data_IF_828928419303
#
_entry.id   IF_828928419303
#
_cell.length_a   1.000
_cell.length_b   1.000
_cell.length_c   1.000
_cell.angle_alpha   90.00
_cell.angle_beta   90.00
_cell.angle_gamma   90.00
#
_symmetry.space_group_name_H-M   'P 1'
#
loop_
_entity.id
_entity.type
_entity.pdbx_description
1 polymer ?
#
# COMPACT_ATOMS: atom_id res chain seq x y z
N UNK A 1 -6.60 -10.71 -2.21
CA UNK A 1 -7.51 -9.34 -1.82
C UNK A 1 -8.89 -9.51 -1.91
N UNK A 2 -9.36 -10.07 -3.50
CA UNK A 2 -10.50 -10.36 -3.91
C UNK A 2 -11.87 -10.87 -3.03
N UNK A 3 -11.03 -12.08 -2.41
CA UNK A 3 -11.62 -12.82 -1.29
C UNK A 3 -11.55 -12.37 0.21
N UNK A 4 -10.32 -11.72 0.17
CA UNK A 4 -10.00 -12.10 1.42
C UNK A 4 -10.51 -10.16 2.32
N UNK A 5 -10.38 -9.37 1.68
CA UNK A 5 -10.98 -7.79 1.80
C UNK A 5 -12.40 -7.92 2.07
N UNK A 6 -13.41 -8.69 1.19
CA UNK A 6 -14.83 -8.38 1.43
C UNK A 6 -14.99 -8.91 3.15
N UNK A 7 -14.55 -10.06 3.22
CA UNK A 7 -14.24 -10.84 3.86
C UNK A 7 -14.05 -10.32 5.11
N UNK A 8 -12.96 -9.74 5.78
CA UNK A 8 -12.48 -8.82 6.99
C UNK A 8 -13.57 -7.75 7.17
N UNK A 9 -14.14 -7.28 6.11
CA UNK A 9 -14.93 -6.05 6.22
C UNK A 9 -16.64 -6.36 6.79
N UNK A 10 -16.66 -7.94 6.22
CA UNK A 10 -17.98 -8.39 6.86
C UNK A 10 -17.82 -8.84 8.68
N UNK A 11 -16.62 -9.12 8.81
CA UNK A 11 -16.42 -9.66 10.02
C UNK A 11 -16.36 -8.11 10.81
N UNK A 12 -15.97 -7.17 10.80
CA UNK A 12 -15.41 -6.02 11.26
C UNK A 12 -16.90 -5.41 11.53
N UNK A 13 -18.09 -5.30 10.08
CA UNK A 13 -19.11 -4.87 10.54
C UNK A 13 -20.37 -5.68 11.23
N UNK A 14 -20.08 -7.00 11.00
CA UNK A 14 -20.36 -7.68 11.89
C UNK A 14 -20.46 -7.47 13.68
N UNK A 15 -18.77 -7.93 13.57
CA UNK A 15 -18.69 -7.20 15.34
C UNK A 15 -18.87 -5.74 15.79
N UNK A 16 -18.64 -4.45 15.12
CA UNK A 16 -19.08 -3.71 15.28
C UNK A 16 -20.68 -3.14 15.83
N UNK A 17 -21.54 -3.90 14.57
CA UNK A 17 -23.12 -3.44 14.60
C UNK A 17 -23.41 -4.38 16.32
N UNK A 18 -22.83 -5.59 16.41
CA UNK A 18 -22.96 -6.61 17.47
C UNK A 18 -22.52 -5.88 18.73
N UNK A 19 -21.47 -4.98 18.54
CA UNK A 19 -21.07 -3.86 20.02
C UNK A 19 -21.73 -2.47 20.24
N UNK A 20 -22.65 -2.31 18.72
CA UNK A 20 -23.32 -1.06 19.40
C UNK A 20 -24.89 -1.90 19.85
N UNK A 21 -25.48 -2.56 19.10
CA UNK A 21 -26.19 -3.51 19.78
C UNK A 21 -26.29 -4.02 21.29
N UNK A 22 -25.14 -4.41 21.94
CA UNK A 22 -25.12 -4.89 22.88
C UNK A 22 -25.12 -3.33 23.92
N UNK A 23 -24.59 -1.76 23.59
CA UNK A 23 -24.43 -1.10 24.29
C UNK A 23 -26.25 -0.16 24.67
N UNK A 24 -26.53 -0.68 23.05
CA UNK A 24 -27.88 0.09 22.86
C UNK A 24 -29.37 -0.84 23.96
N UNK A 25 -28.52 -2.33 24.14
CA UNK A 25 -29.60 -3.28 24.88
C UNK A 25 -29.44 -2.82 26.31
N UNK A 26 -28.35 -2.10 27.04
CA UNK A 26 -27.81 -2.31 27.95
C UNK A 26 -28.50 -0.64 28.46
N UNK A 27 -28.44 0.03 27.24
CA UNK A 27 -29.14 1.27 27.67
C UNK A 27 -30.77 1.19 27.80
N UNK A 28 -31.16 0.31 26.96
CA UNK A 28 -32.95 0.64 27.14
C UNK A 28 -33.42 -0.16 28.50
N UNK A 29 -32.26 -0.94 29.46
CA UNK A 29 -32.30 -1.45 30.51
C UNK A 29 -32.69 0.21 32.06
N UNK A 30 -32.16 0.78 31.55
CA UNK A 30 -31.90 2.16 31.90
C UNK A 30 -31.31 3.31 31.59
N UNK A 31 -32.19 4.35 31.49
CA UNK A 31 -31.66 6.09 31.17
C UNK A 31 -30.47 6.46 31.55
N UNK A 32 -30.21 5.68 32.77
CA UNK A 32 -28.96 6.01 34.07
C UNK A 32 -27.75 5.86 33.49
N UNK A 33 -27.81 4.35 32.61
CA UNK A 33 -27.05 3.68 32.08
C UNK A 33 -26.67 4.62 30.79
N UNK A 34 -27.54 5.01 29.94
CA UNK A 34 -26.90 5.48 28.82
C UNK A 34 -26.52 6.93 29.12
N UNK A 35 -27.05 7.42 30.47
CA UNK A 35 -25.74 8.97 30.34
C UNK A 35 -24.40 8.65 31.30
N UNK A 36 -24.12 7.02 31.65
CA UNK A 36 -22.73 6.74 32.22
C UNK A 36 -21.85 6.87 30.56
N UNK A 37 -22.92 6.40 29.67
CA UNK A 37 -21.55 5.95 28.03
C UNK A 37 -21.19 7.53 27.70
N UNK A 38 -21.39 8.43 28.58
CA UNK A 38 -21.15 9.71 27.51
C UNK A 38 -19.82 10.07 28.20
N UNK A 39 -19.04 10.12 29.31
CA UNK A 39 -17.80 10.28 29.88
C UNK A 39 -16.71 9.23 29.13
N UNK A 40 -17.19 8.21 28.98
CA UNK A 40 -16.90 6.56 28.49
C UNK A 40 -16.71 7.23 27.18
N UNK A 41 -17.24 7.20 26.32
CA UNK A 41 -17.57 7.93 25.61
C UNK A 41 -16.40 9.42 24.58
N UNK A 42 -16.14 9.88 25.40
CA UNK A 42 -15.19 10.88 25.50
C UNK A 42 -13.59 10.74 25.53
N UNK A 43 -13.62 9.47 26.58
CA UNK A 43 -12.14 8.74 26.74
C UNK A 43 -12.05 8.02 25.64
N UNK A 44 -12.91 7.36 25.15
CA UNK A 44 -12.39 7.02 23.70
C UNK A 44 -12.35 7.77 22.60
N UNK A 45 -13.06 8.62 22.50
CA UNK A 45 -12.25 9.55 21.35
C UNK A 45 -11.07 10.07 21.44
N UNK A 46 -10.79 10.09 22.87
CA UNK A 46 -9.18 11.16 22.96
C UNK A 46 -8.54 9.93 23.18
N UNK A 47 -8.19 8.10 23.08
CA UNK A 47 -7.71 7.44 23.15
C UNK A 47 -7.11 7.15 21.66
N UNK A 48 -8.31 6.92 20.93
CA UNK A 48 -8.44 7.34 19.16
C UNK A 48 -7.88 7.57 18.79
N UNK A 49 -7.97 9.32 19.01
CA UNK A 49 -7.00 9.77 18.33
C UNK A 49 -5.69 10.19 18.42
N UNK A 50 -5.11 9.78 19.90
CA UNK A 50 -3.54 9.33 20.30
C UNK A 50 -3.20 7.74 19.67
N UNK A 51 -4.01 7.15 20.09
CA UNK A 51 -3.42 5.72 18.85
C UNK A 51 -2.97 6.03 17.52
N UNK A 52 -4.38 6.88 16.75
CA UNK A 52 -4.25 6.87 15.18
C UNK A 52 -3.22 7.72 14.86
N UNK A 53 -2.63 8.81 15.53
CA UNK A 53 -1.72 9.54 15.14
C UNK A 53 -0.19 8.93 15.44
N UNK A 54 -0.01 8.09 16.23
CA UNK A 54 0.75 7.04 17.11
C UNK A 54 1.36 5.87 16.01
N UNK A 55 -0.16 5.50 16.00
CA UNK A 55 -0.10 3.85 15.13
C UNK A 55 0.22 4.14 13.26
N UNK A 56 0.04 5.61 13.19
CA UNK A 56 0.13 5.66 11.85
C UNK A 56 1.93 6.02 11.44
N UNK A 57 2.69 6.66 12.05
CA UNK A 57 3.83 6.98 12.30
C UNK A 57 5.04 5.98 12.49
N UNK A 58 3.88 4.83 13.13
CA UNK A 58 4.42 3.53 13.42
C UNK A 58 5.00 3.09 11.95
N UNK A 59 3.80 2.61 11.44
CA UNK A 59 3.08 2.01 10.44
C UNK A 59 3.96 2.50 9.10
N UNK A 60 4.19 3.67 9.20
CA UNK A 60 5.04 4.17 8.12
C UNK A 60 6.52 3.92 8.31
N UNK A 61 7.21 4.13 9.41
CA UNK A 61 8.43 3.31 9.47
C UNK A 61 8.65 2.06 9.42
N UNK A 62 7.71 1.29 9.85
CA UNK A 62 7.91 -0.35 9.23
C UNK A 62 7.78 -0.72 7.76
N UNK A 63 6.80 0.25 7.31
CA UNK A 63 6.91 0.28 5.86
C UNK A 63 8.44 0.38 4.91
N UNK A 64 8.68 1.50 5.46
CA UNK A 64 9.88 2.07 4.46
C UNK A 64 10.74 1.16 5.22
N UNK A 65 11.09 -0.12 6.34
CA UNK A 65 12.52 -0.54 6.62
C UNK A 65 12.21 -1.97 5.96
N UNK A 66 11.03 -2.01 5.74
CA UNK A 66 10.79 -3.55 4.80
C UNK A 66 11.51 -3.37 3.35
N UNK A 67 11.62 -2.57 2.78
CA UNK A 67 12.30 -2.53 1.51
C UNK A 67 13.94 -2.95 1.36
N UNK A 68 14.56 -2.54 2.25
CA UNK A 68 16.03 -2.78 2.25
C UNK A 68 16.58 -4.41 2.41
N UNK A 69 15.38 -5.02 3.37
CA UNK A 69 15.40 -6.26 3.84
C UNK A 69 15.22 -7.11 2.10
N UNK A 70 14.23 -6.59 1.37
CA UNK A 70 14.09 -7.76 0.10
C UNK A 70 15.73 -7.35 -0.89
N UNK A 71 15.86 -5.33 -0.89
CA UNK A 71 17.27 -5.21 -2.07
C UNK A 71 17.91 -5.93 -1.06
N UNK A 72 18.71 -6.24 -0.08
CA UNK A 72 20.07 -6.88 0.12
C UNK A 72 19.91 -8.43 -0.55
N UNK A 73 18.71 -8.82 -0.27
CA UNK A 73 18.43 -10.41 -0.57
C UNK A 73 18.58 -10.33 -2.03
N UNK A 74 18.13 -9.43 -2.85
CA UNK A 74 18.53 -9.41 -4.09
C UNK A 74 19.58 -9.49 -5.04
N UNK A 75 20.36 -8.25 -3.76
CA UNK A 75 21.91 -7.74 -4.17
C UNK A 75 22.79 -9.17 -3.73
N UNK A 76 22.43 -10.18 -2.97
CA UNK A 76 23.18 -11.05 -2.35
C UNK A 76 22.99 -12.34 -3.27
N UNK A 77 21.45 -12.43 -3.91
CA UNK A 77 21.70 -13.62 -5.05
C UNK A 77 22.25 -13.57 -6.31
N UNK A 78 22.48 -12.31 -6.50
CA UNK A 78 22.73 -11.48 -7.71
C UNK A 78 24.20 -11.22 -7.95
N UNK A 79 25.16 -11.67 -6.45
CA UNK A 79 26.30 -11.32 -6.06
C UNK A 79 26.95 -12.60 -5.52
N UNK A 80 26.42 -13.71 -5.94
CA UNK A 80 26.79 -14.86 -4.94
C UNK A 80 28.00 -15.78 -5.06
N UNK A 81 28.11 -15.45 -6.32
CA UNK A 81 29.49 -15.87 -6.66
C UNK A 81 30.79 -15.13 -6.46
N UNK A 82 30.50 -13.90 -6.37
CA UNK A 82 30.99 -12.92 -6.05
C UNK A 82 31.77 -12.66 -4.49
N UNK A 83 30.37 -12.87 -3.50
CA UNK A 83 30.39 -12.81 -1.79
C UNK A 83 31.35 -14.01 -1.53
N UNK A 84 31.61 -15.55 -2.17
CA UNK A 84 31.90 -16.66 -1.75
C UNK A 84 33.46 -16.41 -2.23
N UNK A 85 33.64 -15.89 -3.40
CA UNK A 85 34.68 -15.95 -3.80
C UNK A 85 36.02 -14.52 -2.98
N UNK A 86 34.97 -13.62 -2.51
CA UNK A 86 35.83 -12.68 -1.60
C UNK A 86 35.88 -13.58 -0.13
N UNK A 87 34.90 -14.21 0.43
CA UNK A 87 34.51 -15.01 1.24
C UNK A 87 34.10 -13.76 2.08
N UNK A 88 33.34 -13.05 2.28
CA UNK A 88 32.56 -12.01 2.89
C UNK A 88 30.59 -12.68 3.10
N UNK A 89 31.16 -13.82 3.40
CA UNK A 89 29.46 -14.53 4.26
C UNK A 89 29.20 -13.73 5.35
N UNK A 90 30.13 -13.46 5.99
CA UNK A 90 30.06 -13.30 7.48
C UNK A 90 29.44 -11.74 7.90
N UNK A 91 30.15 -11.01 6.68
CA UNK A 91 29.77 -9.25 6.89
C UNK A 91 28.19 -9.20 6.27
N UNK A 92 28.24 -10.05 5.39
CA UNK A 92 27.18 -9.72 4.61
C UNK A 92 25.76 -10.59 5.67
N UNK A 93 26.10 -11.68 6.64
CA UNK A 93 25.18 -12.35 7.12
C UNK A 93 24.72 -11.39 8.40
N UNK A 94 25.80 -10.92 8.72
CA UNK A 94 26.01 -9.51 10.06
C UNK A 94 24.92 -8.48 9.95
N UNK A 95 25.35 -7.89 7.92
CA UNK A 95 24.37 -6.68 7.71
C UNK A 95 23.29 -6.99 7.31
N UNK A 96 22.62 -8.45 6.68
CA UNK A 96 21.67 -8.69 6.96
C UNK A 96 20.65 -8.92 8.33
N UNK A 97 21.11 -9.62 9.41
CA UNK A 97 20.76 -9.53 10.21
C UNK A 97 20.32 -8.16 11.36
N UNK A 98 21.39 -7.31 10.97
CA UNK A 98 21.16 -5.69 11.29
C UNK A 98 19.83 -5.07 10.95
N UNK A 99 19.52 -5.51 9.36
CA UNK A 99 18.58 -4.77 8.65
C UNK A 99 17.47 -5.45 9.41
N UNK A 100 17.54 -6.89 9.53
CA UNK A 100 15.89 -7.40 9.63
C UNK A 100 15.86 -7.54 11.46
N UNK A 101 17.06 -7.20 11.84
CA UNK A 101 15.91 -6.72 13.74
C UNK A 101 15.45 -5.21 13.53
N UNK A 102 16.35 -4.71 12.72
CA UNK A 102 15.56 -3.16 12.68
C UNK A 102 14.23 -3.11 12.27
N UNK A 103 13.72 -3.72 11.53
CA UNK A 103 12.81 -4.11 10.39
C UNK A 103 11.43 -5.07 11.43
N UNK A 104 12.02 -6.29 12.19
CA UNK A 104 11.66 -6.24 12.96
C UNK A 104 11.42 -6.22 14.63
N UNK A 105 11.58 -4.99 15.15
CA UNK A 105 11.90 -4.32 16.01
C UNK A 105 10.64 -3.20 15.49
N UNK A 106 10.50 -2.15 14.42
CA UNK A 106 9.60 -1.61 14.63
C UNK A 106 8.46 -2.52 14.28
N UNK A 107 7.89 -3.37 13.10
CA UNK A 107 6.92 -4.98 13.46
C UNK A 107 6.48 -4.68 14.88
N UNK A 108 7.30 -5.39 15.62
CA UNK A 108 6.97 -5.59 17.11
C UNK A 108 6.11 -4.38 17.92
N UNK A 109 7.09 -3.12 17.72
CA UNK A 109 6.47 -2.02 17.86
C UNK A 109 5.01 -1.54 17.73
N UNK A 110 4.86 -1.77 16.27
CA UNK A 110 3.50 -1.59 15.99
C UNK A 110 2.08 -2.51 16.37
N UNK A 111 3.06 -3.90 16.62
CA UNK A 111 1.66 -4.79 17.23
C UNK A 111 1.55 -4.61 18.65
N UNK A 112 2.66 -4.11 19.30
CA UNK A 112 2.51 -3.52 20.97
C UNK A 112 1.65 -2.50 21.45
N UNK A 113 1.25 -0.94 20.16
CA UNK A 113 0.79 -0.26 19.80
C UNK A 113 -0.90 -0.95 19.94
N UNK A 114 -0.99 -1.87 18.83
CA UNK A 114 -1.80 -2.49 18.79
C UNK A 114 -2.78 -2.76 19.94
N UNK A 115 -1.71 -3.50 20.97
CA UNK A 115 -2.43 -4.52 21.76
C UNK A 115 -2.78 -3.60 22.91
N UNK A 116 -1.64 -2.32 23.11
CA UNK A 116 -2.12 -1.14 24.03
C UNK A 116 -3.54 -0.36 23.90
N UNK A 117 -3.83 -0.42 22.61
CA UNK A 117 -4.92 0.22 22.31
C UNK A 117 -6.05 -0.98 22.60
N UNK A 118 -6.04 -2.03 22.46
CA UNK A 118 -7.00 -3.37 22.79
C UNK A 118 -7.09 -3.38 24.05
N UNK A 119 -6.27 -3.40 25.43
CA UNK A 119 -6.04 -3.38 26.91
C UNK A 119 -6.71 -2.20 27.01
N UNK A 120 -6.62 -0.74 26.46
CA UNK A 120 -7.63 0.44 26.98
C UNK A 120 -8.94 0.44 26.86
N UNK A 121 -9.46 -0.37 25.52
CA UNK A 121 -11.34 -0.43 25.64
C UNK A 121 -11.62 -1.45 26.02
N UNK A 122 -10.64 -2.92 26.39
CA UNK A 122 -11.10 -3.61 27.76
C UNK A 122 -11.26 -2.82 28.35
N UNK A 123 -10.38 -2.25 29.47
CA UNK A 123 -10.56 -1.24 30.78
C UNK A 123 -12.07 -0.73 30.38
N UNK A 124 -12.07 -0.11 29.27
CA UNK A 124 -13.54 1.11 29.35
C UNK A 124 -14.48 -0.04 29.30
N UNK A 125 -14.76 -1.62 28.72
CA UNK A 125 -15.80 -2.82 28.64
C UNK A 125 -15.64 -2.79 30.24
N UNK A 126 -14.49 -3.14 30.94
CA UNK A 126 -15.21 -3.68 32.59
C UNK A 126 -15.72 -2.02 33.15
N UNK A 127 -15.21 -1.18 32.95
CA UNK A 127 -15.89 0.06 33.81
C UNK A 127 -17.70 -0.04 32.97
N UNK A 128 -17.61 -0.22 32.39
CA UNK A 128 -19.21 -0.35 31.83
C UNK A 128 -19.87 -1.31 32.20
N UNK A 129 -19.48 -2.72 32.59
CA UNK A 129 -19.84 -3.21 33.75
C UNK A 129 -19.99 -3.11 34.67
N UNK A 130 -18.79 -2.64 35.02
CA UNK A 130 -19.26 -2.11 36.75
C UNK A 130 -20.13 -1.18 37.13
N UNK A 131 -20.53 -0.35 36.30
CA UNK A 131 -21.62 0.66 36.65
C UNK A 131 -22.69 0.09 35.79
N UNK A 132 -23.24 -0.83 35.01
CA UNK A 132 -24.48 -1.70 34.87
C UNK A 132 -24.64 -2.72 36.34
N UNK A 133 -23.40 -3.45 36.87
CA UNK A 133 -23.53 -4.24 37.94
C UNK A 133 -24.13 -3.19 38.80
N UNK A 134 -23.33 -2.26 39.31
CA UNK A 134 -23.54 -1.69 40.40
C UNK A 134 -24.92 -0.85 39.90
N UNK A 135 -25.76 -0.24 39.30
CA UNK A 135 -27.02 -0.12 39.29
C UNK A 135 -27.65 -0.88 39.18
N UNK A 136 -27.86 -2.13 38.70
CA UNK A 136 -28.69 -3.43 38.66
C UNK A 136 -28.94 -3.74 40.01
N UNK A 137 -27.96 -3.96 41.03
CA UNK A 137 -27.85 -4.41 42.35
C UNK A 137 -28.55 -2.91 43.10
N UNK A 138 -28.23 -1.98 43.05
CA UNK A 138 -28.79 -0.52 43.75
C UNK A 138 -30.70 -0.58 43.35
N UNK A 139 -30.95 -0.91 42.20
CA UNK A 139 -32.18 -0.53 42.00
C UNK A 139 -33.20 -2.62 42.05
N UNK A 140 -32.61 -3.29 42.75
CA UNK A 140 -33.41 -4.51 43.23
C UNK A 140 -34.78 -4.59 43.47
N UNK A 141 -35.70 -5.18 42.66
CA UNK A 141 -36.77 -5.07 42.94
C UNK A 141 -37.98 -3.83 41.85
N UNK A 142 -36.68 -2.89 41.99
CA UNK A 142 -37.66 -1.85 40.68
C UNK A 142 -37.58 -2.06 39.06
N UNK A 143 -36.51 -2.96 38.56
CA UNK A 143 -36.03 -3.75 37.10
C UNK A 143 -36.88 -5.17 37.17
N UNK A 144 -37.49 -5.40 36.44
CA UNK A 144 -37.82 -6.51 36.06
C UNK A 144 -36.41 -7.76 36.00
N UNK A 145 -36.39 -8.64 36.35
CA UNK A 145 -35.85 -9.81 36.60
C UNK A 145 -35.13 -10.10 35.15
N UNK A 146 -35.92 -10.48 34.32
CA UNK A 146 -35.54 -10.55 32.89
C UNK A 146 -35.02 -9.29 31.75
N UNK A 147 -35.20 -8.36 32.36
CA UNK A 147 -34.49 -6.90 31.62
C UNK A 147 -32.82 -6.82 32.29
N UNK A 148 -33.23 -6.89 34.01
CA UNK A 148 -31.85 -6.90 34.10
C UNK A 148 -30.86 -8.07 33.82
N UNK A 149 -31.02 -9.48 33.54
CA UNK A 149 -30.62 -10.75 33.29
C UNK A 149 -29.77 -10.11 31.63
N UNK A 150 -30.65 -9.91 30.64
CA UNK A 150 -30.12 -9.48 29.77
C UNK A 150 -29.32 -8.12 29.52
N UNK A 151 -29.26 -7.07 30.36
CA UNK A 151 -28.47 -6.03 29.76
C UNK A 151 -27.30 -6.72 30.86
N UNK A 152 -27.45 -7.07 31.74
CA UNK A 152 -25.98 -7.88 32.66
C UNK A 152 -25.18 -8.72 31.38
N UNK A 153 -25.78 -9.78 30.52
CA UNK A 153 -25.47 -10.43 29.67
C UNK A 153 -24.40 -10.11 28.31
N UNK A 154 -25.46 -9.12 28.09
CA UNK A 154 -24.90 -8.36 26.67
C UNK A 154 -23.75 -7.51 27.49
N UNK A 155 -23.88 -6.50 28.64
CA UNK A 155 -22.42 -6.03 29.01
C UNK A 155 -21.36 -6.79 29.58
N UNK A 156 -21.67 -8.14 29.98
CA UNK A 156 -20.83 -8.93 30.02
C UNK A 156 -20.04 -9.42 28.44
N UNK A 157 -20.59 -9.60 27.56
CA UNK A 157 -20.48 -10.34 26.12
C UNK A 157 -19.18 -8.94 25.44
N UNK A 158 -19.61 -7.59 25.73
CA UNK A 158 -19.12 -6.25 25.16
C UNK A 158 -16.97 -6.45 25.43
N UNK A 159 -16.65 -6.78 26.31
CA UNK A 159 -14.89 -7.38 26.36
C UNK A 159 -14.73 -8.29 25.66
N UNK A 160 -15.89 -9.36 24.98
CA UNK A 160 -14.93 -10.48 23.96
C UNK A 160 -14.94 -9.17 23.28
N UNK A 161 -16.56 -8.71 22.65
CA UNK A 161 -16.80 -8.21 21.30
C UNK A 161 -15.32 -7.11 21.16
N UNK A 162 -14.73 -6.48 22.07
CA UNK A 162 -14.33 -5.85 21.76
C UNK A 162 -13.03 -6.44 21.10
N UNK A 163 -12.23 -7.15 21.51
CA UNK A 163 -11.21 -7.90 21.39
C UNK A 163 -11.41 -8.43 19.76
N UNK A 164 -12.79 -9.23 19.18
CA UNK A 164 -12.96 -9.15 17.79
C UNK A 164 -12.71 -8.20 17.22
N UNK A 165 -13.49 -7.09 17.46
CA UNK A 165 -13.54 -5.75 17.05
C UNK A 165 -12.05 -5.53 16.36
N UNK A 166 -11.06 -5.25 17.58
CA UNK A 166 -9.77 -4.52 17.28
C UNK A 166 -8.80 -5.77 16.38
N UNK A 167 -9.20 -7.20 16.25
CA UNK A 167 -8.62 -8.03 15.69
C UNK A 167 -9.23 -7.66 14.16
N UNK A 168 -10.52 -7.51 14.13
CA UNK A 168 -11.06 -7.31 12.70
C UNK A 168 -10.62 -6.02 12.11
N UNK A 169 -10.36 -4.95 12.47
CA UNK A 169 -9.69 -3.48 12.08
C UNK A 169 -8.45 -4.09 11.89
N UNK A 170 -7.47 -4.91 12.97
CA UNK A 170 -6.15 -4.81 12.67
C UNK A 170 -5.81 -5.88 11.25
N UNK A 171 -6.95 -6.95 10.68
CA UNK A 171 -6.73 -7.28 9.49
C UNK A 171 -7.09 -6.44 8.79
N UNK A 172 -8.38 -5.96 8.69
CA UNK A 172 -8.79 -4.79 7.57
C UNK A 172 -7.64 -4.22 7.22
N UNK A 173 -6.78 -3.35 7.63
CA UNK A 173 -5.96 -2.10 7.75
C UNK A 173 -4.75 -2.70 7.14
N UNK A 174 -4.27 -4.10 7.55
CA UNK A 174 -2.82 -4.87 6.72
C UNK A 174 -3.88 -5.16 5.18
N UNK A 175 -5.05 -5.93 5.23
CA UNK A 175 -5.33 -5.92 3.83
C UNK A 175 -5.64 -4.83 2.85
N UNK A 176 -5.91 -3.34 3.24
CA UNK A 176 -5.91 -2.35 2.58
C UNK A 176 -4.63 -1.98 2.40
N UNK A 177 -3.44 -2.22 2.96
CA UNK A 177 -2.00 -1.77 2.56
C UNK A 177 -1.96 -2.18 0.93
N UNK A 178 -2.73 -3.45 0.55
CA UNK A 178 -2.36 -3.88 -0.74
C UNK A 178 -3.38 -2.54 -1.84
N UNK A 179 -4.31 -2.85 -1.36
CA UNK A 179 -5.21 -1.51 -2.19
C UNK A 179 -4.60 -0.30 -2.41
N UNK A 180 -3.40 0.72 -1.48
CA UNK A 180 -3.03 1.32 -1.14
C UNK A 180 -1.82 1.32 -2.42
N UNK A 181 -1.38 0.44 -2.54
CA UNK A 181 -0.24 -0.47 -3.83
C UNK A 181 -0.75 -0.15 -5.10
N UNK A 182 -1.94 -0.64 -5.24
CA UNK A 182 -2.47 -0.92 -6.22
C UNK A 182 -3.04 0.42 -6.85
N UNK A 183 -3.82 1.52 -5.93
CA UNK A 183 -3.83 2.47 -6.15
C UNK A 183 -2.25 3.71 -6.67
N UNK A 184 -1.37 3.62 -6.08
CA UNK A 184 -0.11 3.38 -6.33
C UNK A 184 0.29 3.68 -7.94
N UNK A 185 -0.10 2.12 -8.33
CA UNK A 185 0.76 1.78 -9.72
C UNK A 185 -0.22 2.47 -10.67
N UNK A 186 -1.47 2.89 -10.17
CA UNK A 186 -2.57 3.76 -10.87
C UNK A 186 -2.28 5.03 -11.34
N UNK A 187 -1.06 5.53 -10.47
CA UNK A 187 -0.85 6.89 -10.36
C UNK A 187 0.03 7.15 -11.22
N UNK A 188 0.95 6.45 -11.35
CA UNK A 188 2.51 6.35 -12.22
C UNK A 188 2.07 7.16 -13.35
N UNK A 189 3.06 8.00 -13.90
CA UNK A 189 2.78 8.39 -15.20
C UNK A 189 3.01 7.20 -16.31
N UNK A 190 2.16 7.59 -17.04
CA UNK A 190 1.85 6.51 -18.20
C UNK A 190 3.13 6.83 -19.31
N UNK A 191 3.56 6.08 -19.97
CA UNK A 191 4.25 6.42 -21.77
C UNK A 191 2.94 6.98 -22.23
N UNK A 192 3.44 8.14 -22.83
CA UNK A 192 2.63 8.80 -23.99
C UNK A 192 2.49 7.96 -24.93
N UNK A 193 1.08 7.29 -24.94
CA UNK A 193 0.72 6.65 -25.85
C UNK A 193 -0.13 7.48 -27.19
N UNK A 194 -0.17 9.02 -26.50
CA UNK A 194 -0.54 9.88 -27.39
C UNK A 194 0.17 10.33 -29.13
N UNK A 195 1.45 9.19 -29.02
CA UNK A 195 1.89 9.39 -30.51
C UNK A 195 0.94 9.40 -31.57
N UNK A 196 1.16 9.84 -32.97
CA UNK A 196 0.64 10.20 -33.67
C UNK A 196 0.00 8.77 -34.59
N UNK A 197 -1.08 8.28 -34.43
CA UNK A 197 -0.85 6.98 -35.06
C UNK A 197 -0.38 6.74 -36.63
N UNK A 198 0.08 5.61 -36.98
CA UNK A 198 0.73 5.13 -38.42
C UNK A 198 -0.15 6.26 -39.62
N UNK A 199 -1.42 6.21 -39.04
CA UNK A 199 -2.63 6.69 -40.53
C UNK A 199 -2.35 8.10 -40.12
N UNK A 200 -2.24 8.71 -39.34
CA UNK A 200 -2.00 10.19 -38.92
C UNK A 200 -0.33 10.63 -39.36
N UNK A 201 0.41 9.50 -38.95
CA UNK A 201 1.61 10.77 -39.85
C UNK A 201 2.18 10.31 -41.37
N UNK A 202 1.56 8.86 -41.46
CA UNK A 202 1.76 8.58 -43.54
C UNK A 202 0.40 9.55 -44.01
N UNK A 203 -0.59 10.61 -43.70
CA UNK A 203 -1.49 11.07 -43.87
C UNK A 203 -2.61 10.27 -44.71
N UNK A 204 -2.55 8.92 -44.87
CA UNK A 204 -3.21 8.12 -45.05
C UNK A 204 -4.79 8.26 -45.12
N UNK A 205 -5.41 8.77 -45.73
CA UNK A 205 -7.22 9.00 -45.56
C UNK A 205 -7.69 7.47 -45.82
N UNK A 206 -8.24 6.75 -45.07
CA UNK A 206 -8.73 5.21 -44.60
C UNK A 206 -10.26 5.61 -45.48
N UNK A 207 -10.22 5.52 -46.76
CA UNK A 207 -11.28 5.88 -47.89
C UNK A 207 -12.22 4.50 -47.07
N UNK A 208 -13.45 5.10 -47.26
CA UNK A 208 -14.30 3.79 -46.65
C UNK A 208 -14.66 3.08 -47.52
N UNK A 209 -14.27 1.93 -47.34
CA UNK A 209 -14.41 0.47 -48.28
C UNK A 209 -13.12 0.16 -48.91
N UNK A 210 -12.03 0.66 -48.20
CA UNK A 210 -10.49 -0.36 -48.37
C UNK A 210 -10.22 -0.18 -47.43
N UNK A 211 -10.22 -1.68 -46.83
CA UNK A 211 -9.10 -2.52 -46.28
C UNK A 211 -7.57 -1.97 -46.18
N UNK A 212 -7.07 -1.80 -47.22
CA UNK A 212 -5.84 -1.70 -47.45
C UNK A 212 -5.09 -0.94 -46.89
N UNK A 213 -4.67 -0.73 -45.43
CA UNK A 213 -3.07 0.06 -44.98
C UNK A 213 -2.99 -0.28 -45.79
N UNK A 214 -1.64 0.70 -46.69
CA UNK A 214 -0.35 0.40 -47.51
C UNK A 214 0.69 -0.34 -46.20
N UNK A 215 1.08 -0.94 -46.21
CA UNK A 215 2.36 -1.93 -45.42
C UNK A 215 3.38 -0.95 -45.09
N UNK A 216 3.30 -0.04 -44.36
CA UNK A 216 4.56 0.49 -43.68
C UNK A 216 5.34 0.25 -42.67
N UNK A 217 7.15 0.02 -42.66
CA UNK A 217 7.68 0.90 -43.34
C UNK A 217 7.82 0.42 -44.78
N UNK A 218 7.19 0.45 -46.08
CA UNK A 218 7.90 0.39 -47.34
C UNK A 218 9.16 0.12 -47.66
N UNK A 219 10.40 0.85 -47.28
CA UNK A 219 11.72 1.24 -47.28
C UNK A 219 11.75 1.92 -45.79
N UNK A 220 12.96 0.96 -45.38
CA UNK A 220 13.79 0.87 -44.48
C UNK A 220 14.84 1.98 -44.30
N UNK A 221 14.65 3.20 -44.72
CA UNK A 221 15.77 4.52 -44.84
C UNK A 221 15.11 4.95 -43.31
N UNK A 222 16.12 5.48 -42.88
CA UNK A 222 15.94 6.10 -41.44
C UNK A 222 17.57 7.39 -41.29
N UNK A 223 16.49 8.26 -40.95
CA UNK A 223 16.93 9.65 -40.67
C UNK A 223 17.04 10.57 -38.89
N UNK A 224 18.33 10.52 -38.62
CA UNK A 224 18.44 11.44 -37.49
C UNK A 224 18.27 13.09 -37.32
N UNK A 225 17.77 13.87 -37.39
CA UNK A 225 18.23 15.32 -37.67
C UNK A 225 18.07 16.01 -35.88
N UNK A 226 19.60 16.67 -35.83
CA UNK A 226 19.37 16.94 -34.09
C UNK A 226 19.19 16.51 -33.60
N UNK A 227 19.08 14.87 -33.41
CA UNK A 227 18.89 14.06 -32.26
C UNK A 227 19.42 14.33 -31.01
N UNK A 228 19.14 14.63 -29.78
CA UNK A 228 18.92 15.00 -28.55
C UNK A 228 18.40 13.78 -27.30
N UNK A 229 19.15 13.16 -26.65
CA UNK A 229 18.56 12.43 -25.41
C UNK A 229 19.25 12.34 -24.03
N UNK A 230 18.53 12.36 -23.39
CA UNK A 230 19.18 11.92 -21.76
C UNK A 230 17.97 11.09 -21.35
N UNK A 231 18.68 10.19 -20.55
CA UNK A 231 17.69 9.30 -19.35
C UNK A 231 16.79 9.94 -18.59
N UNK A 232 16.81 11.25 -17.63
CA UNK A 232 16.04 11.67 -17.33
C UNK A 232 16.27 13.47 -17.17
N UNK A 233 15.28 14.08 -16.94
CA UNK A 233 15.26 15.42 -16.85
C UNK A 233 16.41 16.14 -16.36
N UNK A 234 17.21 15.87 -15.36
CA UNK A 234 17.89 16.01 -14.57
C UNK A 234 19.17 16.22 -14.54
N UNK A 235 19.29 14.94 -15.67
CA UNK A 235 21.08 14.17 -16.28
C UNK A 235 21.26 15.08 -17.53
N UNK A 236 22.41 15.14 -17.70
CA UNK A 236 23.10 15.80 -18.90
C UNK A 236 22.85 15.00 -20.06
N UNK A 237 22.76 15.79 -21.68
CA UNK A 237 22.17 14.68 -22.85
C UNK A 237 23.55 13.60 -22.80
N UNK A 238 22.79 12.70 -23.58
CA UNK A 238 23.59 11.60 -23.98
C UNK A 238 24.38 11.58 -25.46
N UNK A 239 23.18 11.89 -26.17
CA UNK A 239 23.04 11.95 -27.72
C UNK A 239 22.92 13.72 -27.68
N UNK A 240 23.83 14.37 -28.48
CA UNK A 240 24.06 15.86 -28.67
C UNK A 240 23.82 16.44 -29.69
N UNK A 241 22.81 16.29 -30.53
CA UNK A 241 22.48 16.82 -31.63
C UNK A 241 23.69 15.66 -32.82
N UNK A 242 22.62 14.40 -32.97
CA UNK A 242 23.29 13.85 -34.24
C UNK A 242 21.98 14.00 -35.02
N UNK A 243 23.14 14.04 -36.17
CA UNK A 243 22.66 13.93 -37.61
C UNK A 243 23.19 12.82 -37.93
N UNK A 244 22.05 11.46 -38.94
CA UNK A 244 22.90 10.39 -39.37
C UNK A 244 21.46 10.10 -40.72
N UNK A 245 22.04 10.09 -41.60
CA UNK A 245 21.26 9.52 -43.05
C UNK A 245 21.53 8.29 -43.40
N UNK A 246 20.07 6.90 -43.17
CA UNK A 246 20.60 5.64 -43.53
C UNK A 246 20.06 5.60 -44.66
N UNK A 247 20.48 5.05 -45.75
CA UNK A 247 19.27 4.67 -47.30
C UNK A 247 18.73 3.17 -46.98
N UNK A 248 18.12 3.24 -47.52
CA UNK A 248 16.61 1.69 -48.19
C UNK A 248 17.69 0.66 -48.12
N UNK A 249 17.51 -0.61 -47.29
CA UNK A 249 18.89 -0.95 -48.00
C UNK A 249 19.99 -1.27 -47.72
N UNK A 250 20.48 -0.41 -46.92
CA UNK A 250 21.76 0.12 -46.37
C UNK A 250 22.28 -0.95 -45.04
N UNK A 251 23.45 -1.36 -44.78
CA UNK A 251 24.02 -1.75 -43.92
C UNK A 251 24.55 -1.19 -42.91
N UNK A 252 24.17 -0.42 -41.92
CA UNK A 252 25.47 0.61 -40.74
C UNK A 252 26.30 0.17 -40.06
N UNK A 253 27.24 -0.25 -39.78
CA UNK A 253 27.93 -0.78 -38.60
C UNK A 253 28.27 0.69 -37.48
N UNK A 254 27.91 0.54 -36.60
CA UNK A 254 28.37 1.89 -35.68
C UNK A 254 29.12 1.30 -34.04
N UNK A 255 30.29 2.10 -34.60
CA UNK A 255 31.86 1.50 -33.65
C UNK A 255 31.95 2.73 -32.68
N UNK A 256 32.26 2.82 -32.01
CA UNK A 256 33.07 3.41 -30.53
C UNK A 256 33.27 2.75 -29.61
N UNK A 257 34.11 3.79 -28.87
CA UNK A 257 34.67 3.25 -27.16
C UNK A 257 33.35 3.07 -26.46
N UNK A 258 33.61 2.31 -25.49
CA UNK A 258 32.41 1.88 -24.63
C UNK A 258 31.88 3.32 -23.84
N UNK A 259 30.42 3.09 -23.93
CA UNK A 259 30.28 4.74 -22.88
C UNK A 259 29.70 5.90 -24.08
N UNK A 260 29.98 5.52 -25.11
CA UNK A 260 29.98 6.41 -26.41
C UNK A 260 28.46 6.66 -26.68
N UNK A 261 27.38 6.28 -26.26
CA UNK A 261 26.24 6.58 -26.61
C UNK A 261 25.28 5.81 -27.60
N UNK A 262 26.74 4.71 -28.18
CA UNK A 262 25.97 3.28 -28.99
C UNK A 262 24.83 2.97 -28.50
N UNK A 263 24.43 2.22 -27.23
CA UNK A 263 23.32 1.88 -26.84
C UNK A 263 22.29 2.63 -26.67
N UNK A 264 22.53 3.96 -26.31
CA UNK A 264 21.57 4.88 -26.13
C UNK A 264 20.88 5.50 -27.33
N UNK A 265 21.50 5.38 -28.64
CA UNK A 265 21.08 5.61 -30.01
C UNK A 265 20.03 4.87 -30.33
N UNK A 266 20.19 3.35 -30.00
CA UNK A 266 19.22 2.31 -30.30
C UNK A 266 18.19 2.31 -29.04
N UNK A 267 18.38 2.76 -27.91
CA UNK A 267 17.23 3.00 -27.21
C UNK A 267 16.26 4.63 -27.74
N UNK A 268 16.94 5.32 -28.56
CA UNK A 268 16.08 6.40 -28.97
C UNK A 268 15.07 5.77 -30.52
N UNK A 269 16.11 5.47 -31.14
CA UNK A 269 15.65 4.30 -32.37
C UNK A 269 14.08 3.44 -32.21
N UNK A 270 13.81 3.01 -31.17
CA UNK A 270 13.03 2.55 -30.86
C UNK A 270 12.20 3.10 -29.96
N UNK A 271 12.42 4.65 -29.46
CA UNK A 271 11.17 5.79 -29.04
C UNK A 271 10.95 4.73 -27.39
N UNK A 272 12.08 3.86 -26.82
CA UNK A 272 11.98 3.75 -25.16
C UNK A 272 12.35 4.25 -24.46
N UNK A 273 12.99 5.70 -24.72
CA UNK A 273 13.22 7.13 -23.82
C UNK A 273 12.67 8.03 -25.18
N UNK A 274 12.21 8.97 -24.18
CA UNK A 274 12.00 10.50 -25.04
C UNK A 274 13.45 10.74 -25.57
N UNK A 275 13.06 11.69 -26.44
CA UNK A 275 14.23 12.39 -27.38
C UNK A 275 13.44 13.81 -27.43
N UNK A 276 14.48 14.68 -28.00
CA UNK A 276 14.27 16.27 -28.69
C UNK A 276 14.94 15.67 -29.98
N UNK A 277 14.14 16.35 -30.90
CA UNK A 277 14.48 16.29 -32.12
C UNK A 277 14.18 17.89 -33.46
#
# INVERSE_FOLDING_TARGET
MDSILPQEYQVLFQNVSLAIGSLVVSAFASYWIGVSYIPIFFVFLWTGEHFKKTSCEIKRLEGVTRTPVYNLFGETLSGLATIRAFRMEEKFSTRNRKIVDTNTNLYLTYWCSSRWLATRLDLLSVVIIFVVTLYLVSTRGQVGAMTSGISLTYSLMLTSIVQWVMRAVDRTDNAMTSVERLLHFRQIESEDGGGRSITELTGAKIKPGSDTIQPWPLRGAIRFEGLRMRYRPELPLVLRGVDLDIAAGEKVGICGRTGAGKSSLMVALFRICDFES
#
